data_IF_648351034286
#
_entry.id   IF_648351034286
#
_cell.length_a   1.000
_cell.length_b   1.000
_cell.length_c   1.000
_cell.angle_alpha   90.00
_cell.angle_beta   90.00
_cell.angle_gamma   90.00
#
_symmetry.space_group_name_H-M   'P 1'
#
loop_
_entity.id
_entity.type
_entity.pdbx_description
1 polymer ?
#
# COMPACT_ATOMS: atom_id res chain seq x y z
N UNK A 1 -2.58 23.14 -20.09
CA UNK A 1 -3.15 23.89 -19.17
C UNK A 1 -2.93 23.33 -17.86
N UNK A 2 -1.92 23.20 -17.27
CA UNK A 2 -0.79 22.50 -15.97
C UNK A 2 -2.07 22.75 -14.77
N UNK A 3 -2.53 21.50 -14.31
CA UNK A 3 -3.11 20.72 -13.64
C UNK A 3 -2.72 20.45 -12.53
N UNK A 4 -1.09 20.80 -12.17
CA UNK A 4 -0.77 19.29 -11.24
C UNK A 4 -1.02 20.22 -9.91
N UNK A 5 -1.93 20.15 -9.32
CA UNK A 5 -2.67 20.95 -7.98
C UNK A 5 -3.62 19.87 -7.73
N UNK A 6 -3.63 18.51 -7.71
CA UNK A 6 -4.12 17.94 -6.38
C UNK A 6 -3.66 18.06 -5.38
N UNK A 7 -4.24 18.31 -4.49
CA UNK A 7 -4.07 18.45 -3.07
C UNK A 7 -3.56 17.46 -2.05
N UNK A 8 -2.07 17.27 -2.07
CA UNK A 8 -1.40 16.65 -0.51
C UNK A 8 -1.54 17.56 -0.02
N UNK A 9 -2.97 16.94 0.56
CA UNK A 9 -3.24 17.20 2.50
C UNK A 9 -2.30 18.48 3.44
N UNK A 10 -2.70 20.07 3.35
CA UNK A 10 -1.99 20.93 3.97
C UNK A 10 -3.33 21.24 5.49
N UNK A 11 -1.92 21.25 6.31
CA UNK A 11 -1.95 21.43 7.71
C UNK A 11 -3.36 20.71 8.24
N UNK A 12 -3.55 19.67 8.50
CA UNK A 12 -3.89 18.66 9.31
C UNK A 12 -3.54 17.14 9.08
N UNK A 13 -2.49 16.69 9.32
CA UNK A 13 -2.68 14.69 8.81
C UNK A 13 -3.28 14.45 10.47
N UNK A 14 -5.11 14.81 9.84
CA UNK A 14 -6.02 14.25 10.80
C UNK A 14 -6.46 12.84 9.78
N UNK A 15 -6.07 11.91 10.31
CA UNK A 15 -7.08 10.68 9.85
C UNK A 15 -7.86 11.21 8.44
N UNK A 16 -8.05 10.45 7.28
CA UNK A 16 -8.91 10.05 6.40
C UNK A 16 -10.13 9.08 7.07
N UNK A 17 -10.75 10.37 7.53
CA UNK A 17 -12.38 10.26 8.50
C UNK A 17 -12.95 8.87 8.23
N UNK A 18 -13.70 8.33 8.78
CA UNK A 18 -14.23 7.00 8.24
C UNK A 18 -15.58 6.83 7.58
N UNK A 19 -15.75 8.43 6.89
CA UNK A 19 -17.03 8.64 6.24
C UNK A 19 -16.28 8.56 4.76
N UNK A 20 -15.15 9.45 4.84
CA UNK A 20 -14.12 9.30 3.40
C UNK A 20 -13.49 7.98 2.96
N UNK A 21 -13.09 6.92 4.31
CA UNK A 21 -12.74 6.51 3.80
C UNK A 21 -13.80 5.01 3.08
N UNK A 22 -14.84 4.98 3.95
CA UNK A 22 -15.95 4.08 3.29
C UNK A 22 -16.45 4.83 1.86
N UNK A 23 -16.40 6.05 2.01
CA UNK A 23 -16.76 6.80 0.34
C UNK A 23 -15.59 5.82 -0.76
N UNK A 24 -14.12 6.01 -0.51
CA UNK A 24 -12.92 5.52 -1.36
C UNK A 24 -13.38 4.12 -1.61
N UNK A 25 -13.82 3.36 -0.52
CA UNK A 25 -14.07 1.62 -0.93
C UNK A 25 -15.48 1.67 -1.47
N UNK A 26 -16.15 2.40 -1.29
CA UNK A 26 -17.27 2.00 -2.36
C UNK A 26 -17.27 2.48 -3.81
N UNK A 27 -16.21 3.71 -4.32
CA UNK A 27 -15.31 4.28 -5.25
C UNK A 27 -15.18 2.74 -5.95
N UNK A 28 -13.82 1.94 -5.01
CA UNK A 28 -12.85 0.90 -5.69
C UNK A 28 -14.07 -0.13 -5.77
N UNK A 29 -14.92 -0.89 -4.82
CA UNK A 29 -15.96 -2.01 -5.09
C UNK A 29 -16.91 -1.46 -6.52
N UNK A 30 -17.22 -0.35 -7.10
CA UNK A 30 -18.04 0.17 -7.81
C UNK A 30 -17.12 0.44 -9.49
N UNK A 31 -16.31 0.65 -9.31
CA UNK A 31 -15.01 0.70 -10.47
C UNK A 31 -14.75 -0.28 -11.47
N UNK A 32 -14.48 -0.37 -12.29
CA UNK A 32 -13.90 -1.75 -13.30
C UNK A 32 -12.44 -2.31 -12.74
N UNK A 33 -12.39 -2.33 -11.73
CA UNK A 33 -11.09 -3.15 -10.91
C UNK A 33 -11.55 -4.08 -10.20
N UNK A 34 -10.72 -5.43 -10.35
CA UNK A 34 -10.11 -6.07 -9.05
C UNK A 34 -8.98 -6.13 -8.68
N UNK A 35 -8.98 -6.89 -7.47
CA UNK A 35 -7.72 -6.73 -6.67
C UNK A 35 -7.95 -8.07 -6.58
N UNK A 36 -6.27 -8.50 -6.58
CA UNK A 36 -5.59 -9.50 -5.43
C UNK A 36 -4.67 -8.69 -4.89
N UNK A 37 -4.52 -9.56 -3.54
CA UNK A 37 -3.90 -8.98 -2.45
C UNK A 37 -2.86 -9.92 -1.94
N UNK A 38 -1.31 -9.40 -1.39
CA UNK A 38 -0.54 -10.41 -0.86
C UNK A 38 0.21 -9.31 0.11
N UNK A 39 -0.06 -9.76 1.49
CA UNK A 39 0.22 -8.97 2.68
C UNK A 39 1.11 -9.48 3.74
N UNK A 40 2.49 -9.26 3.84
CA UNK A 40 2.94 -9.46 5.15
C UNK A 40 3.48 -8.31 6.06
N UNK A 41 3.35 -8.73 7.50
CA UNK A 41 3.68 -7.79 8.57
C UNK A 41 2.78 -6.47 8.43
N UNK A 42 2.54 -5.78 7.31
CA UNK A 42 1.50 -4.69 7.29
C UNK A 42 0.49 -5.04 6.52
N UNK A 43 0.21 -3.34 5.99
CA UNK A 43 -1.49 -3.77 5.20
C UNK A 43 -2.85 -3.99 5.79
N UNK A 44 -2.50 -4.39 7.00
CA UNK A 44 -4.22 -5.20 7.29
C UNK A 44 -5.39 -4.10 7.61
N UNK A 45 -5.21 -3.38 7.98
CA UNK A 45 -5.87 -2.30 7.82
C UNK A 45 -6.39 -1.69 6.80
N UNK A 46 -6.29 -1.64 5.77
CA UNK A 46 -7.14 -1.53 4.29
C UNK A 46 -7.77 -3.00 3.96
N UNK A 47 -7.42 -4.15 4.40
CA UNK A 47 -8.03 -5.48 4.29
C UNK A 47 -9.20 -5.29 5.13
N UNK A 48 -8.74 -4.83 6.47
CA UNK A 48 -9.93 -4.91 7.20
C UNK A 48 -11.12 -3.61 6.94
N UNK A 49 -10.81 -2.55 6.40
CA UNK A 49 -11.71 -1.48 6.10
C UNK A 49 -12.24 -2.19 4.75
N UNK A 50 -12.04 -2.89 3.94
CA UNK A 50 -12.53 -3.37 2.55
C UNK A 50 -13.64 -4.42 3.30
N UNK A 51 -13.45 -5.49 3.91
CA UNK A 51 -13.87 -6.59 4.27
C UNK A 51 -15.22 -6.36 5.55
N UNK A 52 -15.07 -5.29 6.25
CA UNK A 52 -16.05 -4.83 7.21
C UNK A 52 -17.09 -4.31 6.26
N UNK A 53 -17.24 -3.51 4.89
CA UNK A 53 -18.19 -3.32 4.35
C UNK A 53 -18.91 -4.27 3.73
N UNK A 54 -20.01 -4.24 3.46
CA UNK A 54 -20.70 -4.88 2.05
C UNK A 54 -20.17 -4.52 0.99
N UNK A 55 -19.89 -5.76 -0.52
CA UNK A 55 -19.71 -5.05 -1.22
C UNK A 55 -18.16 -5.76 -1.91
N UNK A 56 -17.50 -6.29 -0.95
CA UNK A 56 -16.02 -6.67 -1.32
C UNK A 56 -15.84 -7.85 -2.06
N UNK A 57 -17.03 -8.44 -2.50
CA UNK A 57 -16.73 -9.26 -3.44
C UNK A 57 -16.78 -9.02 -4.93
N UNK A 58 -17.40 -7.57 -5.16
CA UNK A 58 -17.31 -6.57 -6.34
C UNK A 58 -16.10 -6.91 -7.29
N UNK A 59 -14.60 -6.42 -5.69
CA UNK A 59 -13.66 -5.77 -6.55
C UNK A 59 -12.66 -7.08 -5.92
N UNK A 60 -12.61 -7.43 -4.76
CA UNK A 60 -11.90 -8.35 -4.22
C UNK A 60 -12.12 -9.68 -4.71
N UNK A 61 -11.06 -10.57 -5.67
CA UNK A 61 -10.55 -11.79 -6.21
C UNK A 61 -9.97 -12.16 -4.93
N UNK A 62 -9.14 -12.00 -4.58
CA UNK A 62 -8.42 -12.83 -3.57
C UNK A 62 -7.38 -12.38 -2.54
N UNK A 63 -7.28 -12.59 -1.15
CA UNK A 63 -6.12 -11.84 -0.27
C UNK A 63 -5.50 -13.03 0.68
N UNK A 64 -4.04 -12.69 0.16
CA UNK A 64 -2.80 -14.30 0.83
C UNK A 64 -2.46 -13.45 1.71
N UNK A 65 -1.77 -13.27 3.02
CA UNK A 65 -1.48 -13.43 3.96
C UNK A 65 -0.48 -14.06 4.43
N UNK A 66 0.71 -14.24 3.86
CA UNK A 66 2.25 -15.44 3.88
C UNK A 66 2.92 -14.46 5.15
N UNK A 67 2.64 -14.66 6.35
CA UNK A 67 2.85 -13.79 7.81
C UNK A 67 4.32 -14.70 8.17
N UNK A 68 4.40 -15.89 8.28
CA UNK A 68 5.86 -17.00 8.20
C UNK A 68 6.92 -16.50 7.42
N UNK A 69 7.95 -16.93 7.66
CA UNK A 69 9.14 -17.28 6.51
C UNK A 69 9.11 -18.32 6.07
N UNK A 70 8.32 -19.56 6.55
CA UNK A 70 7.99 -20.42 5.32
C UNK A 70 6.83 -20.19 4.66
N UNK A 71 5.83 -19.43 4.91
CA UNK A 71 4.84 -19.15 4.10
C UNK A 71 5.22 -18.23 2.82
N UNK A 72 6.09 -17.24 3.17
CA UNK A 72 6.84 -16.64 2.25
C UNK A 72 7.71 -17.07 1.55
N UNK A 73 8.38 -18.08 1.86
CA UNK A 73 9.67 -19.17 0.88
C UNK A 73 8.54 -20.14 0.04
N UNK A 74 7.93 -20.71 0.92
CA UNK A 74 6.97 -21.34 0.26
C UNK A 74 5.75 -21.19 -1.20
N UNK A 75 5.04 -19.72 -0.94
CA UNK A 75 4.17 -19.34 -1.77
C UNK A 75 4.88 -18.68 -2.51
N UNK A 76 6.09 -17.56 -2.06
CA UNK A 76 6.56 -16.82 -2.93
C UNK A 76 8.15 -16.57 -3.35
N UNK A 77 8.72 -17.46 -2.94
CA UNK A 77 10.00 -17.99 -3.08
C UNK A 77 11.16 -16.87 -2.71
N UNK A 78 10.50 -16.52 -1.32
CA UNK A 78 10.98 -14.81 -0.50
C UNK A 78 11.50 -15.62 0.66
N UNK A 79 13.18 -14.85 0.79
CA UNK A 79 13.66 -14.84 1.83
C UNK A 79 14.39 -13.62 2.35
N UNK A 80 15.27 -13.57 3.30
CA UNK A 80 15.60 -12.72 4.37
C UNK A 80 17.03 -12.07 3.08
N UNK A 81 16.81 -10.68 3.09
CA UNK A 81 16.29 -9.53 4.10
C UNK A 81 14.75 -9.89 3.59
N UNK A 82 13.53 -9.86 4.32
CA UNK A 82 12.23 -9.62 4.10
C UNK A 82 11.45 -8.49 2.94
N UNK A 83 11.80 -7.54 3.81
CA UNK A 83 11.18 -6.53 3.65
C UNK A 83 11.83 -5.23 2.99
N UNK A 84 11.84 -5.47 1.46
CA UNK A 84 12.69 -4.99 0.59
C UNK A 84 11.17 -4.70 -0.60
N UNK A 85 12.05 -3.71 -1.32
CA UNK A 85 10.84 -3.60 -2.73
C UNK A 85 10.56 -4.67 -3.61
N UNK A 86 12.17 -5.60 -3.66
CA UNK A 86 11.89 -6.34 -4.98
C UNK A 86 10.81 -7.76 -4.62
N UNK A 87 11.35 -7.76 -2.73
CA UNK A 87 10.70 -8.98 -2.27
C UNK A 87 8.52 -8.42 -2.20
N UNK A 88 8.52 -7.59 -2.40
CA UNK A 88 7.21 -6.54 -2.62
C UNK A 88 7.20 -6.85 -3.77
N UNK A 89 7.51 -6.49 -4.30
CA UNK A 89 7.17 -6.90 -6.42
C UNK A 89 7.10 -8.35 -6.26
N UNK A 90 7.78 -8.80 -5.68
CA UNK A 90 7.61 -10.71 -6.13
C UNK A 90 6.11 -10.96 -5.70
N UNK A 91 5.65 -10.39 -4.03
CA UNK A 91 4.24 -10.60 -3.76
C UNK A 91 3.18 -9.90 -4.79
N UNK A 92 3.36 -8.97 -5.50
CA UNK A 92 2.26 -8.07 -6.15
C UNK A 92 2.72 -9.35 -7.55
N UNK A 93 3.77 -9.77 -7.93
CA UNK A 93 4.04 -10.26 -9.55
C UNK A 93 3.26 -11.81 -9.43
N UNK A 94 3.24 -12.38 -8.43
CA UNK A 94 3.32 -13.82 -8.39
C UNK A 94 1.58 -13.94 -8.10
N UNK A 95 1.20 -12.82 -7.58
CA UNK A 95 -0.47 -13.16 -7.07
C UNK A 95 -1.14 -12.55 -8.70
N UNK A 96 -0.37 -11.28 -9.48
CA UNK A 96 -0.66 -10.92 -10.74
C UNK A 96 -1.09 -12.29 -11.53
N UNK A 97 0.51 -13.19 -11.70
CA UNK A 97 0.28 -14.25 -12.71
C UNK A 97 -0.52 -15.56 -12.10
N UNK A 98 -1.17 -15.49 -11.12
CA UNK A 98 -1.76 -16.56 -10.67
C UNK A 98 -3.22 -16.16 -10.99
N UNK A 99 -3.58 -15.10 -11.20
CA UNK A 99 -5.36 -14.49 -11.15
C UNK A 99 -5.51 -13.75 -12.70
N UNK A 100 -4.28 -13.46 -13.60
CA UNK A 100 -4.31 -12.37 -14.18
C UNK A 100 -5.11 -13.67 -15.46
N UNK A 101 -5.10 -14.52 -15.84
CA UNK A 101 -5.63 -15.69 -16.98
C UNK A 101 -6.82 -15.75 -16.77
N UNK A 102 -7.67 -15.42 -15.56
CA UNK A 102 -9.55 -15.74 -15.05
C UNK A 102 -10.13 -14.33 -15.63
N UNK A 103 -9.30 -12.98 -15.64
CA UNK A 103 -9.71 -11.85 -15.51
C UNK A 103 -10.97 -11.97 -17.16
N UNK A 104 -12.37 -10.96 -16.47
CA UNK A 104 -12.98 -10.96 -17.75
C UNK A 104 -13.21 -9.13 -18.11
N UNK A 105 -12.54 -8.62 -18.90
CA UNK A 105 -13.03 -6.89 -19.30
C UNK A 105 -12.31 -5.89 -18.05
N UNK A 106 -12.20 -6.22 -16.56
CA UNK A 106 -12.03 -5.48 -15.55
C UNK A 106 -10.51 -5.44 -15.68
N UNK A 107 -9.82 -4.37 -14.90
CA UNK A 107 -8.27 -4.22 -14.82
C UNK A 107 -8.26 -5.12 -13.01
N UNK A 108 -7.13 -6.00 -13.27
CA UNK A 108 -6.64 -6.31 -12.16
C UNK A 108 -5.25 -5.60 -12.02
N UNK A 109 -5.44 -5.75 -10.72
CA UNK A 109 -4.71 -4.71 -9.38
C UNK A 109 -4.28 -5.96 -8.60
N UNK A 110 -2.75 -6.29 -8.70
CA UNK A 110 -2.24 -7.10 -7.72
C UNK A 110 -1.31 -5.86 -6.54
N UNK A 111 -2.11 -6.39 -5.33
CA UNK A 111 -1.03 -5.39 -4.22
C UNK A 111 -0.38 -6.31 -3.44
N UNK A 112 1.08 -6.14 -3.58
CA UNK A 112 2.32 -6.42 -2.80
C UNK A 112 2.26 -5.77 -1.47
N UNK A 113 2.22 -5.77 -0.33
CA UNK A 113 3.04 -4.95 1.07
C UNK A 113 3.52 -5.75 1.94
N UNK A 114 5.15 -5.47 2.24
CA UNK A 114 5.61 -6.09 3.06
C UNK A 114 5.86 -4.96 4.46
N UNK A 115 5.89 -5.15 5.47
CA UNK A 115 5.97 -4.21 6.55
C UNK A 115 7.01 -4.69 7.52
N UNK A 116 7.86 -4.01 8.13
CA UNK A 116 8.43 -4.09 9.64
C UNK A 116 7.99 -3.17 10.10
N UNK A 117 6.83 -3.18 10.34
CA UNK A 117 6.43 -1.99 11.58
C UNK A 117 6.40 -2.42 13.22
N UNK A 118 6.03 -1.96 14.10
CA UNK A 118 6.17 -1.45 15.51
C UNK A 118 6.06 -2.48 16.12
N UNK A 119 6.35 -3.43 16.96
CA UNK A 119 6.71 -4.56 18.17
C UNK A 119 6.64 -4.13 19.13
N UNK A 120 6.09 -5.02 20.08
CA UNK A 120 5.86 -5.34 21.62
C UNK A 120 7.72 -4.95 21.81
N UNK A 121 8.85 -5.75 21.41
CA UNK A 121 10.26 -5.73 21.28
C UNK A 121 10.90 -4.42 20.59
N UNK A 122 11.91 -4.01 21.22
CA UNK A 122 12.60 -3.13 20.42
C UNK A 122 13.07 -3.68 19.14
N UNK A 123 12.75 -2.69 18.02
CA UNK A 123 14.18 -3.18 16.98
C UNK A 123 15.39 -2.73 16.41
N UNK A 124 15.88 -3.07 15.90
CA UNK A 124 17.76 -2.51 15.81
C UNK A 124 17.62 -1.69 14.33
N UNK A 125 16.37 -2.38 13.41
CA UNK A 125 16.36 -2.45 12.23
C UNK A 125 15.01 -1.59 11.83
N UNK A 126 15.24 -0.02 11.19
CA UNK A 126 13.88 0.77 10.81
C UNK A 126 12.40 0.35 10.22
N UNK A 127 11.76 0.98 11.20
CA UNK A 127 10.28 1.07 10.97
C UNK A 127 9.86 1.50 9.63
N UNK A 128 9.56 0.45 8.76
CA UNK A 128 9.47 0.43 7.34
C UNK A 128 8.16 -0.70 6.66
N UNK A 129 7.52 0.51 5.51
CA UNK A 129 6.58 -0.62 4.57
C UNK A 129 6.63 -0.07 3.32
N UNK A 130 7.18 -1.45 2.30
CA UNK A 130 6.83 -1.14 0.95
C UNK A 130 5.51 -1.77 0.55
N UNK A 131 5.19 -0.76 -0.16
CA UNK A 131 3.40 -1.18 -1.10
C UNK A 131 3.99 -1.42 -2.59
N UNK A 132 3.54 -2.23 -3.25
CA UNK A 132 4.19 -2.82 -5.06
C UNK A 132 2.65 -2.77 -5.65
N UNK A 133 2.32 -2.26 -6.51
CA UNK A 133 1.36 -2.24 -7.15
C UNK A 133 1.90 -2.79 -8.56
N UNK A 134 0.83 -3.68 -9.63
CA UNK A 134 0.92 -4.13 -10.90
C UNK A 134 -0.26 -4.74 -11.25
N UNK A 135 -0.48 -4.34 -12.73
CA UNK A 135 -1.64 -4.53 -13.15
C UNK A 135 -1.62 -5.12 -14.17
N UNK A 136 -2.95 -6.17 -14.91
CA UNK A 136 -3.21 -6.81 -15.87
C UNK A 136 -2.57 -6.09 -17.27
N UNK A 137 -2.74 -4.34 -17.36
CA UNK A 137 -2.20 -3.76 -18.82
C UNK A 137 -1.07 -3.52 -18.39
N UNK A 138 0.03 -3.97 -17.28
CA UNK A 138 1.55 -3.78 -17.31
C UNK A 138 2.01 -2.52 -16.64
N UNK A 139 1.06 -2.01 -15.76
CA UNK A 139 1.50 -0.80 -15.37
C UNK A 139 1.98 -1.10 -14.22
N UNK A 140 3.20 -0.70 -13.01
CA UNK A 140 3.78 -1.00 -11.74
C UNK A 140 4.27 0.68 -11.37
N UNK A 141 3.67 0.35 -10.15
CA UNK A 141 4.23 1.65 -9.17
C UNK A 141 4.08 1.13 -7.88
N UNK A 142 5.01 1.66 -6.67
CA UNK A 142 5.24 1.73 -5.36
C UNK A 142 5.24 2.82 -4.58
N UNK A 143 5.20 2.13 -3.58
CA UNK A 143 5.69 3.37 -2.08
C UNK A 143 6.72 2.76 -1.38
N UNK A 144 7.37 3.74 -0.66
CA UNK A 144 8.14 3.48 0.90
C UNK A 144 7.74 4.34 1.60
N UNK A 145 7.57 3.67 2.85
CA UNK A 145 7.25 4.53 4.17
C UNK A 145 7.80 3.98 5.12
N UNK A 146 9.04 4.92 5.70
CA UNK A 146 9.63 5.43 6.89
C UNK A 146 9.29 5.92 8.22
N UNK A 147 8.93 4.89 8.78
CA UNK A 147 8.12 5.78 10.16
C UNK A 147 9.43 6.08 11.22
N UNK A 148 9.39 7.42 11.88
CA UNK A 148 9.76 8.03 12.83
C UNK A 148 9.86 7.29 13.89
N UNK A 149 11.09 6.96 14.40
CA UNK A 149 11.59 6.23 15.88
C UNK A 149 11.26 7.46 16.97
N UNK A 150 12.11 8.09 16.85
CA UNK A 150 12.12 9.52 18.17
C UNK A 150 11.68 10.63 17.96
N UNK A 151 10.05 10.06 17.97
CA UNK A 151 9.30 11.15 18.19
C UNK A 151 8.75 11.42 20.05
N UNK A 152 8.50 12.41 20.31
CA UNK A 152 7.85 12.92 21.69
C UNK A 152 6.28 12.22 22.16
N UNK A 153 5.83 11.73 20.90
CA UNK A 153 4.78 10.43 21.02
C UNK A 153 4.75 8.93 20.68
N UNK A 154 5.61 7.84 20.29
CA UNK A 154 5.84 6.89 19.73
C UNK A 154 4.63 6.33 19.33
N UNK A 155 4.65 6.53 18.21
CA UNK A 155 3.61 6.20 17.09
C UNK A 155 3.08 4.68 17.78
N UNK A 156 1.61 4.29 17.30
CA UNK A 156 1.42 2.66 17.93
C UNK A 156 1.57 1.97 16.42
N UNK A 157 1.67 0.64 16.54
CA UNK A 157 1.86 -0.40 15.39
C UNK A 157 -0.27 -0.10 14.78
N UNK A 158 -0.95 -0.17 15.06
CA UNK A 158 -2.51 0.41 14.45
C UNK A 158 -2.31 1.88 13.55
N UNK A 159 -1.55 2.39 14.38
CA UNK A 159 -1.59 3.98 13.12
C UNK A 159 -0.54 4.23 12.23
N UNK A 160 0.87 3.42 12.08
CA UNK A 160 1.21 2.92 11.10
C UNK A 160 0.97 1.96 10.23
N UNK A 161 0.02 0.77 10.37
CA UNK A 161 -0.82 0.73 9.75
C UNK A 161 -1.79 1.13 8.94
N UNK A 162 -2.45 2.23 9.37
CA UNK A 162 -3.44 3.37 8.87
C UNK A 162 -2.83 4.36 7.92
N UNK A 163 -1.55 4.27 8.19
CA UNK A 163 -0.84 5.64 7.32
C UNK A 163 -0.32 4.74 5.80
N UNK A 164 -0.52 3.00 6.47
CA UNK A 164 -0.06 1.84 4.97
C UNK A 164 -1.54 2.05 4.42
N UNK A 165 -2.66 2.08 5.06
CA UNK A 165 -4.18 2.14 4.53
C UNK A 165 -4.45 3.22 3.73
N UNK A 166 -4.29 4.24 4.59
CA UNK A 166 -4.13 5.57 3.87
C UNK A 166 -3.24 6.12 2.57
N UNK A 167 -2.47 5.62 2.21
CA UNK A 167 -1.25 5.51 1.02
C UNK A 167 -2.06 4.19 -0.08
N UNK A 168 -2.47 2.70 0.63
CA UNK A 168 -3.19 2.43 -0.44
C UNK A 168 -4.37 2.86 -0.93
N UNK A 169 -5.65 3.07 0.00
CA UNK A 169 -6.63 3.68 -0.57
C UNK A 169 -6.44 4.95 -1.30
N UNK A 170 -5.93 6.16 -1.08
CA UNK A 170 -5.33 7.23 -1.74
C UNK A 170 -4.96 6.60 -3.20
N UNK A 171 -4.07 5.55 -3.23
CA UNK A 171 -3.45 5.45 -4.58
C UNK A 171 -4.39 4.63 -5.29
N UNK A 172 -5.21 3.81 -5.09
CA UNK A 172 -5.81 3.07 -5.97
C UNK A 172 -7.47 3.75 -6.01
N UNK A 173 -7.29 5.08 -5.31
CA UNK A 173 -9.11 6.31 -5.43
C UNK A 173 -8.33 7.10 -7.07
N UNK A 174 -6.90 8.00 -6.68
CA UNK A 174 -6.25 8.54 -7.48
C UNK A 174 -6.05 7.73 -9.42
N UNK A 175 -5.71 6.23 -9.22
CA UNK A 175 -5.47 5.42 -9.93
C UNK A 175 -7.21 5.29 -10.97
N UNK A 176 -7.77 4.97 -10.18
CA UNK A 176 -9.32 5.68 -10.60
C UNK A 176 -9.79 6.83 -11.31
N UNK A 177 -9.66 7.41 -10.50
CA UNK A 177 -9.74 9.40 -11.34
C UNK A 177 -8.61 9.66 -12.26
N UNK A 178 -7.68 8.63 -12.66
CA UNK A 178 -6.86 9.18 -13.38
C UNK A 178 -7.02 8.18 -14.65
N UNK A 179 -8.09 7.62 -14.97
CA UNK A 179 -8.53 7.00 -16.23
C UNK A 179 -8.03 5.37 -15.80
N UNK A 180 -7.26 5.14 -14.86
CA UNK A 180 -6.60 3.81 -14.57
C UNK A 180 -5.41 3.87 -14.92
N UNK A 181 -4.71 5.13 -14.26
CA UNK A 181 -3.48 5.13 -14.70
C UNK A 181 -2.45 5.43 -13.38
N UNK A 182 -1.32 5.00 -13.19
CA UNK A 182 -0.67 4.93 -12.28
C UNK A 182 0.54 6.08 -13.03
N UNK A 183 0.78 6.81 -12.01
CA UNK A 183 2.16 8.01 -12.59
C UNK A 183 3.47 7.23 -13.14
N UNK A 184 3.56 7.66 -14.56
CA UNK A 184 4.57 7.01 -14.60
C UNK A 184 6.28 7.66 -14.05
N UNK A 185 6.06 8.84 -13.55
CA UNK A 185 7.43 9.05 -12.93
C UNK A 185 7.98 8.66 -11.64
N UNK A 186 9.80 8.38 -12.06
CA UNK A 186 10.34 8.15 -11.11
C UNK A 186 10.78 9.39 -10.13
N UNK A 187 10.50 9.01 -8.79
CA UNK A 187 10.77 10.35 -8.09
C UNK A 187 11.74 10.30 -6.72
N UNK A 188 12.92 10.46 -6.96
CA UNK A 188 13.40 11.06 -5.09
C UNK A 188 13.09 12.11 -4.58
N UNK A 189 12.04 12.23 -4.76
CA UNK A 189 11.29 13.27 -3.80
C UNK A 189 10.52 12.33 -3.06
N UNK A 190 10.45 12.93 -1.48
CA UNK A 190 9.51 12.68 -0.88
C UNK A 190 8.76 13.14 -0.19
N UNK A 191 7.80 12.99 0.22
CA UNK A 191 6.75 13.55 1.49
C UNK A 191 6.56 13.43 3.21
N UNK A 192 6.70 14.16 3.79
CA UNK A 192 6.67 14.15 5.08
C UNK A 192 4.71 14.44 5.36
N UNK A 193 4.44 13.23 6.28
CA UNK A 193 3.10 13.48 7.34
C UNK A 193 3.54 13.71 8.36
N UNK A 194 2.81 14.40 8.96
CA UNK A 194 2.70 15.13 10.35
C UNK A 194 1.86 14.79 11.57
N UNK A 195 2.10 14.49 12.72
CA UNK A 195 0.82 14.75 13.89
C UNK A 195 1.38 15.49 14.82
N UNK A 196 0.38 16.42 15.03
CA UNK A 196 0.89 17.44 16.14
C UNK A 196 1.75 18.43 15.87
N UNK A 197 2.29 18.69 14.32
CA UNK A 197 3.09 19.45 13.51
C UNK A 197 4.68 18.62 13.88
N UNK A 198 4.51 17.72 14.45
CA UNK A 198 5.74 16.43 14.33
C UNK A 198 5.67 16.07 12.85
N UNK A 199 7.08 15.84 12.82
CA UNK A 199 7.07 14.70 11.40
C UNK A 199 7.35 13.32 11.83
N UNK A 200 6.45 12.45 11.39
CA UNK A 200 6.24 10.77 11.94
C UNK A 200 6.40 10.22 10.78
N UNK A 201 6.15 10.31 8.92
CA UNK A 201 6.39 9.18 8.06
C UNK A 201 7.07 10.10 7.28
N UNK A 202 8.00 9.55 6.40
CA UNK A 202 8.55 9.53 5.34
C UNK A 202 8.33 9.00 4.16
N UNK A 203 7.33 9.29 3.23
CA UNK A 203 6.69 8.93 2.46
C UNK A 203 7.51 9.12 0.61
N UNK A 204 7.99 8.10 0.14
CA UNK A 204 8.36 8.19 -1.01
C UNK A 204 7.26 7.25 -2.45
N UNK A 205 7.20 8.46 -3.55
CA UNK A 205 6.41 7.73 -4.57
C UNK A 205 7.06 7.40 -5.78
N UNK A 206 6.88 6.21 -6.15
CA UNK A 206 7.62 5.17 -7.15
C UNK A 206 9.01 5.78 -6.63
N UNK A 207 9.51 5.77 -5.80
CA UNK A 207 11.37 5.91 -6.18
C UNK A 207 11.92 5.20 -6.84
N UNK A 208 13.52 5.38 -7.18
CA UNK A 208 14.46 4.89 -8.36
C UNK A 208 14.54 3.71 -7.14
N UNK A 209 15.11 2.56 -7.53
CA UNK A 209 15.73 1.49 -7.76
C UNK A 209 16.78 2.01 -6.58
N UNK A 210 16.95 2.69 -5.60
CA UNK A 210 18.01 2.91 -4.45
C UNK A 210 17.76 1.86 -3.68
N UNK A 211 18.50 1.09 -3.03
CA UNK A 211 18.70 0.20 -2.13
C UNK A 211 18.35 0.79 -0.52
N UNK A 212 17.42 0.70 0.40
CA UNK A 212 17.41 1.47 1.43
C UNK A 212 17.32 0.19 2.38
#
# INVERSE_FOLDING_TARGET
MNINKHNIIYDKAYYMDEKEKINIIRQIQDSNIQLCISFSGAGFQFLYDLLKLEGASKCLLNAEIPYSEESLNQNFQINEPFVTRDNTKKLAKISLDKFSKNINNNILISIGCMGSIKTYYEKKGDEKAWIYYMTSDKQEYCYYLKFFKDLKKPLTRELQDEFINIAIMANINDFINNNYKFPSEISDEFQTLKIDSEDVVEMHSNPPNIII
#
